data_IF_039174033068
#
_entry.id   IF_039174033068
#
_cell.length_a   1.000
_cell.length_b   1.000
_cell.length_c   1.000
_cell.angle_alpha   90.00
_cell.angle_beta   90.00
_cell.angle_gamma   90.00
#
_symmetry.space_group_name_H-M   'P 1'
#
loop_
_entity.id
_entity.type
_entity.pdbx_description
1 polymer ?
#
# COMPACT_ATOMS: atom_id res chain seq x y z
N UNK A 1 -29.31 8.15 15.06
CA UNK A 1 -29.89 6.58 15.33
C UNK A 1 -29.21 5.62 14.28
N UNK A 2 -29.07 4.55 15.05
CA UNK A 2 -28.98 3.22 14.47
C UNK A 2 -29.98 2.77 14.28
N UNK A 3 -30.45 2.17 13.09
CA UNK A 3 -31.87 1.10 12.63
C UNK A 3 -31.34 -0.04 12.38
N UNK A 4 -31.24 -1.54 12.61
CA UNK A 4 -30.91 -2.47 13.04
C UNK A 4 -32.00 -3.93 12.71
N UNK A 5 -32.09 -4.90 12.21
CA UNK A 5 -32.62 -6.18 11.84
C UNK A 5 -32.32 -6.88 12.98
N UNK A 6 -30.85 -6.93 13.24
CA UNK A 6 -30.11 -7.54 14.47
C UNK A 6 -30.82 -7.34 15.69
N UNK A 7 -31.63 -8.31 16.15
CA UNK A 7 -32.72 -8.25 17.47
C UNK A 7 -32.16 -8.71 18.52
N UNK A 8 -31.29 -9.87 18.20
CA UNK A 8 -30.43 -11.12 19.18
C UNK A 8 -29.62 -10.73 19.80
N UNK A 9 -28.92 -9.08 19.17
CA UNK A 9 -27.31 -8.74 19.52
C UNK A 9 -27.54 -7.98 20.34
N UNK A 10 -26.43 -7.62 21.23
CA UNK A 10 -26.36 -6.75 21.99
C UNK A 10 -25.92 -5.57 21.77
N UNK A 11 -26.97 -4.40 22.33
CA UNK A 11 -26.88 -2.77 21.55
C UNK A 11 -25.24 -2.62 21.42
N UNK A 12 -24.49 -2.55 22.44
CA UNK A 12 -23.12 -2.43 22.98
C UNK A 12 -22.30 -3.30 21.32
N UNK A 13 -22.29 -4.28 21.13
CA UNK A 13 -21.79 -4.12 19.87
C UNK A 13 -22.52 -3.95 18.02
N UNK A 14 -23.58 -3.52 18.56
CA UNK A 14 -24.30 -3.35 16.81
C UNK A 14 -23.95 -1.21 16.87
N UNK A 15 -23.42 -1.09 18.28
CA UNK A 15 -23.06 0.19 18.18
C UNK A 15 -21.62 0.62 17.55
N UNK A 16 -20.72 -0.67 18.43
CA UNK A 16 -19.27 -0.63 18.01
C UNK A 16 -19.16 -0.74 16.23
N UNK A 17 -19.95 -1.78 15.47
CA UNK A 17 -19.90 -2.29 14.43
C UNK A 17 -20.56 -1.01 13.29
N UNK A 18 -21.35 0.08 13.94
CA UNK A 18 -21.90 1.28 13.30
C UNK A 18 -20.97 2.70 13.62
N UNK A 19 -20.28 2.84 14.95
CA UNK A 19 -18.60 3.35 14.60
C UNK A 19 -17.96 2.89 13.71
N UNK A 20 -17.86 1.49 13.51
CA UNK A 20 -16.57 1.56 11.96
C UNK A 20 -17.35 2.27 11.10
N UNK A 21 -18.19 2.89 10.75
CA UNK A 21 -18.63 2.77 9.33
C UNK A 21 -17.28 4.15 8.77
N UNK A 22 -16.85 4.81 9.52
CA UNK A 22 -15.81 5.76 9.11
C UNK A 22 -14.80 5.30 8.43
N UNK A 23 -14.35 4.15 8.79
CA UNK A 23 -12.99 3.03 7.96
C UNK A 23 -13.76 3.06 6.57
N UNK A 24 -14.70 2.86 6.49
CA UNK A 24 -15.32 2.98 5.28
C UNK A 24 -15.37 4.31 3.85
N UNK A 25 -15.07 5.15 4.54
CA UNK A 25 -15.68 6.86 4.32
C UNK A 25 -14.14 6.85 3.78
N UNK A 26 -12.79 6.30 5.28
CA UNK A 26 -11.53 6.37 5.04
C UNK A 26 -11.24 6.00 3.58
N UNK A 27 -11.35 4.64 3.52
CA UNK A 27 -11.35 4.09 2.25
C UNK A 27 -11.93 4.90 0.89
N UNK A 28 -13.05 5.25 1.05
CA UNK A 28 -13.49 5.96 -0.08
C UNK A 28 -12.76 7.66 -0.11
N UNK A 29 -11.78 8.08 0.66
CA UNK A 29 -11.07 8.93 0.58
C UNK A 29 -9.93 8.74 -0.10
N UNK A 30 -9.10 7.96 0.68
CA UNK A 30 -7.82 7.73 -0.09
C UNK A 30 -7.94 7.26 -1.87
N UNK A 31 -9.28 6.22 -1.85
CA UNK A 31 -9.19 5.87 -3.12
C UNK A 31 -9.59 6.94 -4.54
N UNK A 32 -10.32 7.84 -3.71
CA UNK A 32 -10.50 9.68 -4.79
C UNK A 32 -9.39 10.27 -5.05
N UNK A 33 -8.55 10.34 -3.43
CA UNK A 33 -7.26 11.27 -3.49
C UNK A 33 -6.22 10.94 -4.11
N UNK A 34 -5.56 9.14 -3.72
CA UNK A 34 -4.42 8.97 -3.45
C UNK A 34 -4.30 8.09 -4.60
N UNK A 35 -5.22 7.12 -5.26
CA UNK A 35 -5.51 6.19 -6.51
C UNK A 35 -6.59 7.00 -7.45
N UNK A 36 -6.52 8.25 -7.80
CA UNK A 36 -7.02 8.90 -8.51
C UNK A 36 -8.34 8.00 -9.01
N UNK A 37 -9.24 7.63 -8.36
CA UNK A 37 -10.74 6.53 -8.95
C UNK A 37 -11.46 7.57 -9.18
N UNK A 38 -11.33 8.65 -9.59
CA UNK A 38 -12.42 9.94 -10.41
C UNK A 38 -11.73 9.71 -11.38
N UNK A 39 -12.01 9.22 -12.35
CA UNK A 39 -11.86 8.78 -13.49
C UNK A 39 -11.91 10.48 -14.65
N UNK A 40 -11.29 11.08 -15.07
CA UNK A 40 -11.35 12.19 -15.47
C UNK A 40 -11.47 12.04 -17.43
N UNK A 41 -10.36 10.92 -17.70
CA UNK A 41 -10.42 11.19 -19.30
C UNK A 41 -10.82 9.68 -19.91
N UNK A 42 -11.95 8.84 -19.07
CA UNK A 42 -12.20 7.69 -19.20
C UNK A 42 -13.53 8.04 -19.94
N UNK A 43 -14.72 7.20 -20.62
CA UNK A 43 -15.56 7.54 -21.00
C UNK A 43 -16.24 6.47 -21.15
N UNK A 44 -16.38 5.26 -21.70
CA UNK A 44 -16.74 4.03 -21.96
C UNK A 44 -16.85 3.13 -20.81
N UNK A 45 -17.68 2.39 -20.85
CA UNK A 45 -18.22 2.22 -19.33
C UNK A 45 -17.12 0.95 -18.93
N UNK A 46 -17.18 0.08 -19.90
CA UNK A 46 -15.78 -0.84 -19.75
C UNK A 46 -14.77 -0.51 -19.06
N UNK A 47 -14.07 0.87 -19.36
CA UNK A 47 -13.02 1.23 -19.28
C UNK A 47 -13.04 2.09 -17.72
N UNK A 48 -14.25 2.30 -17.78
CA UNK A 48 -14.18 3.25 -16.11
C UNK A 48 -14.60 1.66 -14.82
N UNK A 49 -15.39 0.74 -15.51
CA UNK A 49 -15.06 -0.21 -14.72
C UNK A 49 -13.68 -0.81 -14.47
N UNK A 50 -12.68 -1.04 -15.50
CA UNK A 50 -11.73 -1.43 -15.35
C UNK A 50 -10.76 -0.32 -14.06
N UNK A 51 -10.78 1.14 -14.48
CA UNK A 51 -10.52 1.71 -13.92
C UNK A 51 -10.96 1.79 -12.50
N UNK A 52 -12.01 1.50 -11.76
CA UNK A 52 -13.02 1.58 -10.44
C UNK A 52 -12.16 0.18 -10.14
N UNK A 53 -11.96 -0.72 -10.65
CA UNK A 53 -11.21 -2.33 -10.16
C UNK A 53 -9.91 -2.10 -9.94
N UNK A 54 -9.23 -1.19 -10.65
CA UNK A 54 -7.79 -1.79 -10.49
C UNK A 54 -7.59 -0.08 -9.37
N UNK A 55 -8.15 0.39 -9.35
CA UNK A 55 -8.22 1.45 -7.82
C UNK A 55 -8.68 0.56 -6.84
N UNK A 56 -9.45 0.06 -6.47
CA UNK A 56 -10.04 -0.53 -5.33
C UNK A 56 -8.68 -1.83 -5.08
N UNK A 57 -8.32 -2.49 -6.54
CA UNK A 57 -7.04 -3.62 -5.76
C UNK A 57 -6.37 -2.81 -5.29
N UNK A 58 -5.72 -1.50 -5.78
CA UNK A 58 -4.63 -0.61 -5.47
C UNK A 58 -4.79 -0.49 -3.63
N UNK A 59 -5.94 -0.34 -3.17
CA UNK A 59 -6.38 0.07 -1.88
C UNK A 59 -6.21 -0.80 -1.10
N UNK A 60 -6.88 -2.12 -1.88
CA UNK A 60 -6.48 -3.39 -1.03
C UNK A 60 -5.21 -3.80 -0.70
N UNK A 61 -4.55 -3.92 -1.73
CA UNK A 61 -3.34 -4.04 -1.29
C UNK A 61 -2.40 -2.82 -0.31
N UNK A 62 -2.62 -1.80 -0.58
CA UNK A 62 -2.64 -0.70 0.27
C UNK A 62 -2.92 -0.89 1.73
N UNK A 63 -4.26 -1.64 1.95
CA UNK A 63 -4.54 -2.23 3.16
C UNK A 63 -4.05 -2.79 3.95
N UNK A 64 -3.26 -4.16 3.10
CA UNK A 64 -2.64 -5.07 3.95
C UNK A 64 -1.43 -4.86 4.25
N UNK A 65 -0.63 -4.03 3.05
CA UNK A 65 0.60 -3.34 3.74
C UNK A 65 0.44 -2.88 5.08
N UNK A 66 -0.55 -1.70 5.02
CA UNK A 66 -1.01 -0.25 6.10
C UNK A 66 -1.01 -1.55 7.38
N UNK A 67 -1.68 -2.48 7.37
CA UNK A 67 -1.68 -3.39 8.49
C UNK A 67 -0.77 -4.38 8.71
N UNK A 68 -0.02 -4.72 7.99
CA UNK A 68 1.26 -5.01 7.79
C UNK A 68 2.28 -4.73 9.02
N UNK A 69 2.39 -3.11 9.05
CA UNK A 69 3.29 -1.91 9.61
C UNK A 69 2.73 -1.41 10.77
N UNK A 70 1.35 -2.26 11.15
CA UNK A 70 1.18 -2.13 12.48
C UNK A 70 -0.26 -0.39 12.58
N UNK A 71 -0.42 -0.30 11.05
CA UNK A 71 -1.80 0.95 11.00
C UNK A 71 -0.60 2.27 11.28
N UNK A 72 0.96 2.48 11.52
CA UNK A 72 1.61 3.53 12.45
C UNK A 72 1.86 4.57 11.61
N UNK A 73 1.85 4.46 9.96
CA UNK A 73 1.88 5.36 9.11
C UNK A 73 0.49 6.10 8.13
N UNK A 74 0.65 6.64 7.44
CA UNK A 74 -0.54 7.27 6.58
C UNK A 74 -0.34 6.82 5.13
N UNK A 75 -1.34 6.91 4.49
CA UNK A 75 -1.32 6.02 3.20
C UNK A 75 -0.62 7.25 2.21
N UNK A 76 -0.14 8.72 2.46
CA UNK A 76 0.59 9.11 1.91
C UNK A 76 1.84 9.13 2.36
N UNK A 77 2.48 8.64 3.42
CA UNK A 77 3.91 8.55 3.93
C UNK A 77 3.96 7.44 3.39
N UNK A 78 3.32 6.24 3.02
CA UNK A 78 3.45 4.99 2.50
C UNK A 78 4.21 5.49 0.87
N UNK A 79 3.12 5.61 0.41
CA UNK A 79 3.34 5.65 -0.76
C UNK A 79 3.92 6.80 -1.31
N UNK A 80 4.65 8.37 -0.95
CA UNK A 80 5.61 9.01 -1.30
C UNK A 80 6.55 7.73 -0.64
N UNK A 81 6.56 7.17 0.22
CA UNK A 81 8.02 6.63 0.72
C UNK A 81 8.28 5.37 -0.71
N UNK A 82 7.75 4.57 -0.80
CA UNK A 82 7.97 3.87 -1.63
C UNK A 82 7.62 4.57 -3.14
N UNK A 83 7.37 5.15 -3.65
CA UNK A 83 7.52 6.19 -4.71
C UNK A 83 9.23 7.08 -4.89
N UNK A 84 9.54 6.79 -3.73
CA UNK A 84 11.04 7.89 -3.41
C UNK A 84 12.18 6.67 -3.43
N UNK A 85 12.00 5.52 -3.23
CA UNK A 85 12.75 4.50 -3.05
C UNK A 85 13.06 3.92 -4.54
N UNK A 86 14.13 4.42 -5.04
CA UNK A 86 15.07 5.00 -6.53
C UNK A 86 16.23 4.46 -6.05
N UNK A 87 17.00 3.52 -7.24
CA UNK A 87 18.44 2.91 -7.47
C UNK A 87 18.97 3.82 -8.53
N UNK A 88 20.49 4.20 -8.76
CA UNK A 88 20.99 4.73 -9.40
C UNK A 88 21.67 3.31 -10.11
N UNK A 89 22.29 3.04 -11.58
CA UNK A 89 23.36 2.34 -11.81
C UNK A 89 23.89 2.52 -12.13
N UNK A 90 25.40 2.09 -11.60
CA UNK A 90 26.91 2.42 -11.26
C UNK A 90 27.46 1.37 -12.76
N UNK A 91 27.57 1.95 -14.02
CA UNK A 91 28.36 1.53 -15.20
C UNK A 91 28.21 -0.47 -14.93
N UNK A 92 26.94 -0.61 -14.67
CA UNK A 92 26.81 -2.10 -15.20
C UNK A 92 27.11 -2.63 -14.32
N UNK A 93 27.56 -2.57 -12.88
CA UNK A 93 28.55 -3.55 -11.52
C UNK A 93 27.50 -3.56 -10.87
N UNK A 94 26.24 -2.79 -10.71
CA UNK A 94 25.31 -2.62 -9.77
C UNK A 94 24.36 -1.67 -9.95
N UNK A 95 23.94 -1.51 -8.63
CA UNK A 95 22.80 -0.89 -8.36
C UNK A 95 22.94 0.25 -6.86
N UNK A 96 23.13 1.54 -7.04
CA UNK A 96 22.94 2.54 -5.25
C UNK A 96 21.75 2.90 -5.24
N UNK A 97 21.09 2.57 -3.71
CA UNK A 97 20.20 3.76 -3.36
C UNK A 97 20.13 4.57 -3.44
N UNK A 98 19.51 5.68 -4.22
CA UNK A 98 19.54 7.25 -3.92
C UNK A 98 18.13 7.70 -3.67
N UNK A 99 17.45 7.20 -2.29
CA UNK A 99 16.41 7.35 -1.05
C UNK A 99 17.39 7.32 0.15
N UNK A 100 16.68 8.16 0.89
CA UNK A 100 17.24 8.56 2.26
C UNK A 100 16.05 7.18 3.36
N UNK A 101 17.34 6.89 4.31
CA UNK A 101 16.86 5.78 5.29
C UNK A 101 15.87 6.35 6.35
N UNK A 102 15.04 5.89 6.84
CA UNK A 102 13.95 6.45 7.74
C UNK A 102 13.55 4.97 8.47
N UNK A 103 12.62 5.23 9.08
CA UNK A 103 12.19 4.24 10.26
C UNK A 103 10.82 3.45 9.65
N UNK A 104 10.33 4.21 8.29
CA UNK A 104 9.47 3.79 7.80
C UNK A 104 10.08 2.93 7.00
N UNK A 105 11.79 3.61 6.35
CA UNK A 105 12.09 2.42 5.13
C UNK A 105 12.76 1.17 6.12
N UNK A 106 12.94 1.24 7.22
CA UNK A 106 13.26 0.12 8.03
C UNK A 106 11.96 -0.92 8.41
N UNK A 107 11.16 -0.33 8.61
CA UNK A 107 9.66 -0.99 8.96
C UNK A 107 9.41 -1.70 7.68
N UNK A 108 9.55 -1.36 6.41
CA UNK A 108 9.25 -2.06 5.38
C UNK A 108 10.19 -2.59 4.82
N UNK A 109 11.61 -2.66 5.21
CA UNK A 109 12.57 -3.50 5.30
C UNK A 109 12.03 -5.35 5.86
N UNK A 110 12.34 -4.97 7.52
CA UNK A 110 11.73 -5.75 8.07
C UNK A 110 10.44 -6.82 7.83
N UNK A 111 8.91 -5.86 7.31
CA UNK A 111 7.92 -6.79 6.71
C UNK A 111 8.08 -7.45 4.92
N UNK A 112 9.42 -7.08 5.15
CA UNK A 112 9.77 -7.63 2.95
C UNK A 112 10.79 -8.87 3.23
N UNK A 113 11.82 -8.93 4.16
CA UNK A 113 12.37 -10.10 4.28
C UNK A 113 13.42 -9.60 3.80
N UNK A 114 13.96 -8.43 2.93
CA UNK A 114 15.24 -8.37 2.39
C UNK A 114 15.48 -6.52 2.88
N UNK A 115 16.44 -5.99 2.17
CA UNK A 115 17.10 -4.75 2.64
C UNK A 115 17.58 -4.25 1.06
N UNK A 116 17.33 -3.15 1.18
CA UNK A 116 17.83 -2.50 -0.47
C UNK A 116 18.52 -0.99 -0.11
N UNK A 117 18.85 -1.12 1.47
CA UNK A 117 19.39 0.12 2.01
C UNK A 117 21.33 0.55 1.94
N UNK A 118 21.77 -0.94 1.47
CA UNK A 118 23.07 -0.76 0.83
C UNK A 118 23.64 0.41 0.17
N UNK A 119 25.06 0.88 0.47
CA UNK A 119 25.49 1.80 -0.24
C UNK A 119 25.96 1.09 -1.78
N UNK A 120 26.56 0.16 -1.48
CA UNK A 120 25.86 -0.65 -3.47
C UNK A 120 25.42 -2.22 -3.20
N UNK A 121 24.60 -2.42 -4.36
CA UNK A 121 23.88 -3.53 -4.53
C UNK A 121 24.38 -4.20 -5.80
N UNK A 122 24.81 -5.27 -5.52
CA UNK A 122 25.91 -6.42 -7.04
C UNK A 122 24.46 -6.15 -7.68
N UNK A 123 24.83 -6.43 -8.84
CA UNK A 123 24.19 -7.02 -9.82
C UNK A 123 23.15 -8.60 -8.86
N UNK A 124 24.23 -9.81 -8.71
CA UNK A 124 24.12 -10.63 -8.23
C UNK A 124 22.62 -10.56 -7.12
N UNK A 125 23.11 -9.66 -6.10
CA UNK A 125 22.79 -9.74 -4.94
C UNK A 125 21.46 -9.15 -5.20
N UNK A 126 20.95 -7.95 -6.21
CA UNK A 126 19.69 -7.57 -6.75
C UNK A 126 18.88 -8.84 -7.27
N UNK A 127 19.88 -9.61 -7.71
CA UNK A 127 18.63 -10.79 -8.57
C UNK A 127 18.08 -11.67 -7.60
N UNK A 128 19.21 -11.73 -6.53
CA UNK A 128 18.55 -12.25 -4.79
C UNK A 128 17.25 -11.68 -4.65
N UNK A 129 17.49 -10.25 -4.16
CA UNK A 129 16.34 -9.28 -3.93
C UNK A 129 15.10 -9.84 -4.49
N UNK A 130 15.10 -9.59 -6.02
CA UNK A 130 13.70 -10.06 -6.85
C UNK A 130 13.39 -11.90 -7.11
N UNK A 131 13.91 -12.72 -6.41
CA UNK A 131 13.81 -13.84 -6.14
C UNK A 131 12.92 -14.42 -5.08
N UNK A 132 13.20 -13.67 -3.86
CA UNK A 132 12.95 -13.40 -2.69
C UNK A 132 11.47 -12.57 -2.57
N UNK A 133 11.12 -11.09 -3.28
CA UNK A 133 10.24 -10.38 -3.59
C UNK A 133 9.13 -11.39 -4.48
N UNK A 134 9.62 -12.27 -5.16
CA UNK A 134 8.37 -13.33 -6.04
C UNK A 134 8.43 -14.75 -5.51
N UNK A 135 8.20 -14.35 -4.33
CA UNK A 135 8.14 -16.09 -3.34
C UNK A 135 9.32 -17.46 -4.27
N UNK A 136 9.98 -17.05 -4.95
CA UNK A 136 10.94 -18.08 -5.77
C UNK A 136 12.28 -18.59 -5.05
N UNK A 137 12.24 -18.34 -3.96
CA UNK A 137 13.52 -19.11 -3.24
C UNK A 137 13.70 -20.38 -3.11
#
# INVERSE_FOLDING_TARGET
>A
AVCTDLMDDEPGDIIKVSEGRWQIEACFRIMKTDFSARPVYVQREDRIKAHFLICFLSLLIYRLLEQKLGNNYTCTNILETLKSMNFDNIEDQGFKPVYERTKLTDDLHEISGFRTDYRFITKSKMREIQKKSKGRE
#
